data_IF_904372525447
#
_entry.id   IF_904372525447
#
_cell.length_a   1.000
_cell.length_b   1.000
_cell.length_c   1.000
_cell.angle_alpha   90.00
_cell.angle_beta   90.00
_cell.angle_gamma   90.00
#
_symmetry.space_group_name_H-M   'P 1'
#
loop_
_entity.id
_entity.type
_entity.pdbx_description
1 polymer ?
#
# COMPACT_ATOMS: atom_id res chain seq x y z
N UNK A 1 -12.20 -3.06 -23.38
CA UNK A 1 -11.49 -2.48 -22.49
C UNK A 1 -11.57 -3.19 -21.07
N UNK A 2 -10.27 -3.91 -20.47
CA UNK A 2 -10.36 -5.28 -19.56
C UNK A 2 -11.10 -4.94 -18.13
N UNK A 3 -11.77 -5.54 -17.54
CA UNK A 3 -12.71 -5.75 -16.46
C UNK A 3 -11.37 -5.20 -15.35
N UNK A 4 -11.44 -3.20 -14.76
CA UNK A 4 -10.87 -3.02 -13.81
C UNK A 4 -11.68 -3.26 -12.76
N UNK A 5 -10.73 -3.83 -11.46
CA UNK A 5 -11.07 -3.80 -9.62
C UNK A 5 -11.69 -2.55 -9.57
N UNK A 6 -12.38 -2.47 -9.32
CA UNK A 6 -13.32 -0.97 -8.48
C UNK A 6 -13.12 -0.74 -7.61
N UNK A 7 -12.74 0.84 -6.80
CA UNK A 7 -12.28 1.19 -5.87
C UNK A 7 -12.98 0.88 -4.94
N UNK A 8 -13.10 0.17 -3.44
CA UNK A 8 -13.81 0.39 -2.21
C UNK A 8 -13.95 1.72 -2.08
N UNK A 9 -15.49 2.59 -1.97
CA UNK A 9 -15.41 3.59 -1.00
C UNK A 9 -15.03 3.58 0.35
N UNK A 10 -14.59 4.71 0.69
CA UNK A 10 -13.89 5.27 1.99
C UNK A 10 -15.15 4.60 3.07
N UNK A 11 -16.65 5.31 2.75
CA UNK A 11 -17.59 5.15 3.35
C UNK A 11 -18.32 3.76 3.34
N UNK A 12 -17.64 2.76 3.56
CA UNK A 12 -18.26 1.16 3.27
C UNK A 12 -18.58 0.91 4.89
N UNK A 13 -19.66 -0.18 4.52
CA UNK A 13 -20.15 -0.93 5.62
C UNK A 13 -18.77 -2.53 6.15
N UNK A 14 -18.28 -2.35 5.17
CA UNK A 14 -17.46 -3.34 6.03
C UNK A 14 -16.20 -3.04 6.51
N UNK A 15 -16.42 -3.65 8.10
CA UNK A 15 -16.17 -3.04 8.95
C UNK A 15 -14.76 -3.41 9.31
N UNK A 16 -13.89 -4.17 8.47
CA UNK A 16 -12.79 -4.67 8.15
C UNK A 16 -11.85 -3.53 7.32
N UNK A 17 -12.25 -3.17 6.41
CA UNK A 17 -12.30 -2.62 5.40
C UNK A 17 -11.91 -1.16 5.93
N UNK A 18 -12.63 -0.62 6.52
CA UNK A 18 -13.03 0.27 8.09
C UNK A 18 -11.63 0.84 8.61
N UNK A 19 -11.42 -0.63 9.48
CA UNK A 19 -10.43 -0.27 10.56
C UNK A 19 -8.62 -0.88 9.69
N UNK A 20 -9.00 -1.03 8.32
CA UNK A 20 -7.95 -1.47 7.41
C UNK A 20 -7.57 0.86 7.13
N UNK A 21 -8.25 1.25 6.97
CA UNK A 21 -8.43 2.33 6.24
C UNK A 21 -7.90 3.37 7.31
N UNK A 22 -8.37 3.28 8.69
CA UNK A 22 -7.69 4.07 9.97
C UNK A 22 -6.82 3.85 9.69
N UNK A 23 -6.12 2.40 10.29
CA UNK A 23 -4.87 2.18 10.14
C UNK A 23 -3.75 3.21 9.19
N UNK A 24 -4.48 2.73 7.86
CA UNK A 24 -3.79 3.15 7.10
C UNK A 24 -3.47 5.09 6.88
N UNK A 25 -4.75 5.63 7.08
CA UNK A 25 -4.77 7.12 7.49
C UNK A 25 -3.71 7.40 9.05
N UNK A 26 -3.58 6.60 10.16
CA UNK A 26 -3.34 7.01 11.26
C UNK A 26 -1.26 6.88 10.55
N UNK A 27 -0.72 5.43 9.61
CA UNK A 27 0.11 5.21 9.33
C UNK A 27 0.78 6.43 8.54
N UNK A 28 -0.08 6.78 7.21
CA UNK A 28 0.77 7.08 6.37
C UNK A 28 -0.39 8.76 5.82
N UNK A 29 -1.10 9.13 6.68
CA UNK A 29 -1.72 10.11 6.90
C UNK A 29 -3.27 10.67 5.52
N UNK A 30 -2.97 9.24 4.93
CA UNK A 30 -4.32 9.22 3.80
C UNK A 30 -4.43 7.51 3.49
N UNK A 31 -5.77 7.00 2.82
CA UNK A 31 -5.71 6.12 2.40
C UNK A 31 -5.31 6.07 0.55
N UNK A 32 -4.40 4.91 0.02
CA UNK A 32 -4.49 5.44 -1.47
C UNK A 32 -5.10 4.39 -2.18
N UNK A 33 -4.89 4.29 -3.27
CA UNK A 33 -6.14 4.11 -4.08
C UNK A 33 -6.03 2.75 -3.80
N UNK A 34 -4.72 1.97 -3.99
CA UNK A 34 -4.26 0.55 -3.85
C UNK A 34 -4.56 0.10 -2.70
N UNK A 35 -5.03 0.70 -1.19
CA UNK A 35 -5.46 -0.26 -0.41
C UNK A 35 -6.86 -0.09 -0.88
N UNK A 36 -7.90 0.79 -1.39
CA UNK A 36 -8.86 0.95 -1.71
C UNK A 36 -9.07 -0.58 -2.96
N UNK A 37 -8.19 -0.44 -3.53
CA UNK A 37 -8.22 -2.04 -4.22
C UNK A 37 -8.21 -3.62 -3.32
N UNK A 38 -7.37 -2.83 -2.36
CA UNK A 38 -7.00 -4.29 -1.39
C UNK A 38 -7.97 -4.30 -0.52
N UNK A 39 -9.04 -3.07 -0.15
CA UNK A 39 -10.27 -3.60 0.53
C UNK A 39 -11.08 -4.53 0.23
N UNK A 40 -11.01 -5.18 -0.81
CA UNK A 40 -11.79 -6.18 -1.50
C UNK A 40 -11.11 -7.41 -0.91
N UNK A 41 -9.89 -7.43 0.04
CA UNK A 41 -9.02 -9.22 0.87
C UNK A 41 -8.46 -7.75 1.97
N UNK A 42 -9.29 -7.19 2.64
CA UNK A 42 -8.89 -6.02 3.63
C UNK A 42 -7.50 -7.15 4.82
N UNK A 43 -7.64 -8.33 5.04
CA UNK A 43 -6.38 -9.01 5.71
C UNK A 43 -5.45 -9.40 5.36
N UNK A 44 -5.60 -9.08 4.18
CA UNK A 44 -4.24 -9.09 3.03
C UNK A 44 -3.59 -8.14 3.40
N UNK A 45 -4.28 -6.69 3.22
CA UNK A 45 -3.57 -4.98 3.60
C UNK A 45 -2.79 -5.11 4.97
N UNK A 46 -3.63 -5.09 6.03
CA UNK A 46 -3.48 -5.28 6.98
C UNK A 46 -2.87 -5.73 7.44
N UNK A 47 -1.90 -6.97 6.64
CA UNK A 47 -0.81 -7.80 7.08
C UNK A 47 0.39 -6.92 6.07
N UNK A 48 0.17 -7.16 4.81
CA UNK A 48 1.08 -5.74 3.98
C UNK A 48 1.67 -4.81 4.21
N UNK A 49 0.63 -4.23 4.71
CA UNK A 49 1.19 -2.55 5.45
C UNK A 49 2.31 -2.36 5.95
N UNK A 50 2.63 -3.31 7.27
CA UNK A 50 3.51 -2.85 8.13
C UNK A 50 4.55 -4.30 7.13
N UNK A 51 4.84 -4.84 6.67
CA UNK A 51 5.67 -5.99 5.93
C UNK A 51 6.45 -4.39 5.42
N UNK A 52 5.10 -3.85 4.17
CA UNK A 52 6.56 -2.77 2.98
C UNK A 52 6.36 -2.04 3.81
N UNK A 53 6.22 -1.39 4.80
CA UNK A 53 6.56 0.15 6.07
C UNK A 53 8.41 -0.46 6.29
N UNK A 54 7.93 -1.37 6.72
CA UNK A 54 9.58 -2.25 7.76
C UNK A 54 10.47 -2.54 6.49
N UNK A 55 10.47 -3.12 5.42
CA UNK A 55 10.75 -3.23 4.28
C UNK A 55 11.89 -1.84 3.38
N UNK A 56 10.42 -0.75 3.55
CA UNK A 56 10.88 0.34 2.36
C UNK A 56 11.96 1.35 3.49
N UNK A 57 11.71 1.40 4.70
CA UNK A 57 12.10 2.00 5.50
C UNK A 57 13.11 1.06 6.13
N UNK A 58 13.93 2.29 6.73
CA UNK A 58 15.45 1.72 7.75
C UNK A 58 14.93 0.66 8.96
N UNK A 59 14.04 0.03 8.62
CA UNK A 59 13.80 -1.16 9.69
C UNK A 59 14.47 -2.31 9.42
N UNK A 60 13.98 -3.39 10.50
CA UNK A 60 14.39 -4.73 10.26
C UNK A 60 16.11 -4.84 9.84
N UNK A 61 16.69 -4.07 10.30
CA UNK A 61 18.47 -4.32 10.33
C UNK A 61 18.38 -4.26 9.09
N UNK A 62 18.00 -3.18 8.17
CA UNK A 62 18.47 -2.58 6.92
C UNK A 62 19.48 -2.00 6.87
N UNK A 63 20.57 -2.80 6.05
CA UNK A 63 22.12 -1.71 5.76
C UNK A 63 21.47 -0.22 4.89
N UNK A 64 20.91 -0.66 3.70
CA UNK A 64 20.14 0.26 2.96
C UNK A 64 19.27 1.60 3.26
N UNK A 65 19.80 3.01 2.92
CA UNK A 65 19.02 3.66 3.33
C UNK A 65 17.70 4.07 2.41
N UNK A 66 17.06 4.51 3.04
CA UNK A 66 15.11 5.00 2.86
C UNK A 66 15.35 5.63 1.04
N UNK A 67 16.33 6.35 1.03
CA UNK A 67 16.32 7.14 -0.17
C UNK A 67 16.70 6.11 -1.48
N UNK A 68 17.93 4.90 -0.86
CA UNK A 68 18.22 4.58 -1.93
C UNK A 68 16.99 3.41 -2.14
N UNK A 69 16.54 2.68 -1.37
CA UNK A 69 15.30 2.29 -1.61
C UNK A 69 14.58 2.56 -2.50
N UNK A 70 14.06 3.56 -2.03
CA UNK A 70 13.15 4.48 -3.20
C UNK A 70 13.68 4.50 -4.53
N UNK A 71 14.85 4.78 -4.45
CA UNK A 71 15.16 4.75 -5.98
C UNK A 71 15.45 4.02 -6.46
N UNK A 72 15.47 2.66 -6.30
CA UNK A 72 15.16 1.42 -6.76
C UNK A 72 13.89 0.80 -7.15
N UNK A 73 12.47 1.44 -6.39
CA UNK A 73 11.64 1.20 -6.40
C UNK A 73 11.01 2.21 -7.70
N UNK A 74 11.39 3.43 -7.97
CA UNK A 74 11.03 3.85 -8.85
C UNK A 74 11.55 3.83 -10.02
N UNK A 75 13.27 3.04 -10.15
CA UNK A 75 13.77 2.79 -11.34
C UNK A 75 12.98 1.41 -11.98
N UNK A 76 12.32 0.49 -10.67
CA UNK A 76 11.94 -0.80 -10.95
C UNK A 76 10.35 -0.60 -12.18
N UNK A 77 10.10 0.74 -11.29
CA UNK A 77 8.97 1.16 -11.52
C UNK A 77 8.80 1.57 -13.35
N UNK A 78 9.31 2.40 -13.43
CA UNK A 78 9.48 3.24 -14.73
C UNK A 78 10.14 2.20 -16.01
N UNK A 79 11.13 1.12 -15.43
CA UNK A 79 11.59 -0.33 -16.85
C UNK A 79 10.12 -0.88 -16.62
N UNK A 80 9.28 -1.59 -15.80
CA UNK A 80 8.41 -1.77 -15.69
C UNK A 80 6.96 -1.12 -16.74
N UNK A 81 7.24 0.20 -16.97
CA UNK A 81 5.95 1.21 -17.19
C UNK A 81 4.80 0.75 -16.20
N UNK A 82 5.09 1.27 -14.93
CA UNK A 82 4.40 0.95 -14.54
C UNK A 82 3.50 2.39 -13.76
N UNK A 83 2.70 2.32 -14.19
CA UNK A 83 1.59 3.95 -13.89
C UNK A 83 0.33 4.00 -13.22
N UNK A 84 0.66 3.67 -12.18
CA UNK A 84 -0.05 3.78 -11.25
C UNK A 84 -0.85 5.03 -10.46
#
# INVERSE_FOLDING_TARGET
MSARVSLVDLETDNVFAQMMFDGATKMLGRVPNSHRIAAHAPFMQMMLTPFTAVMQREGGGSCLTSKLKEMVIIKTSHTNGCNY
#
